data_IF_052839485010
#
_entry.id   IF_052839485010
#
_cell.length_a   1.000
_cell.length_b   1.000
_cell.length_c   1.000
_cell.angle_alpha   90.00
_cell.angle_beta   90.00
_cell.angle_gamma   90.00
#
_symmetry.space_group_name_H-M   'P 1'
#
loop_
_entity.id
_entity.type
_entity.pdbx_description
1 polymer ?
#
# COMPACT_ATOMS: atom_id res chain seq x y z
N UNK A 1 32.84 -15.75 0.28
CA UNK A 1 32.36 -14.41 -0.30
C UNK A 1 31.29 -13.47 0.19
N UNK A 2 31.19 -13.44 1.48
CA UNK A 2 30.11 -12.16 2.22
C UNK A 2 29.47 -11.04 1.11
N UNK A 3 28.30 -10.83 0.93
CA UNK A 3 27.61 -9.97 0.33
C UNK A 3 27.40 -8.83 0.99
N UNK A 4 27.47 -7.71 1.09
CA UNK A 4 27.24 -6.17 1.55
C UNK A 4 25.69 -6.27 1.88
N UNK A 5 25.51 -6.25 3.29
CA UNK A 5 24.26 -5.25 4.00
C UNK A 5 23.63 -4.39 3.70
N UNK A 6 23.03 -4.16 3.48
CA UNK A 6 21.97 -2.54 3.31
C UNK A 6 20.62 -3.17 3.33
N UNK A 7 19.74 -2.60 3.84
CA UNK A 7 19.96 -1.03 4.38
C UNK A 7 19.28 -0.69 6.10
N UNK A 8 19.72 -0.26 6.65
CA UNK A 8 19.44 0.58 7.81
C UNK A 8 17.97 1.24 7.46
N UNK A 9 17.15 0.99 7.68
CA UNK A 9 15.86 2.01 7.61
C UNK A 9 16.50 2.97 8.57
N UNK A 10 16.96 4.08 8.68
CA UNK A 10 16.98 5.17 9.62
C UNK A 10 16.21 6.09 8.90
N UNK A 11 14.85 5.87 9.51
CA UNK A 11 14.07 7.57 9.32
C UNK A 11 14.12 8.41 9.33
N UNK A 12 14.96 8.94 8.54
CA UNK A 12 15.77 10.20 8.89
C UNK A 12 14.87 11.37 9.03
N UNK A 13 13.76 12.06 10.01
CA UNK A 13 12.95 13.26 9.34
C UNK A 13 13.89 14.31 8.89
N UNK A 14 14.22 13.95 7.66
CA UNK A 14 14.46 15.27 6.84
C UNK A 14 13.73 16.12 6.59
N UNK A 15 13.98 17.70 7.54
CA UNK A 15 13.40 18.85 7.24
C UNK A 15 13.57 19.22 5.94
N UNK A 16 12.51 18.96 4.85
CA UNK A 16 12.92 18.93 3.67
C UNK A 16 12.48 20.85 3.65
N UNK A 17 13.86 20.91 2.91
CA UNK A 17 13.97 22.47 2.86
C UNK A 17 13.78 22.28 1.45
N UNK A 18 12.66 23.54 0.58
CA UNK A 18 11.70 23.02 -0.48
C UNK A 18 12.94 23.40 -1.90
N UNK A 19 13.07 21.56 -2.41
CA UNK A 19 14.05 22.21 -3.45
C UNK A 19 13.03 22.09 -4.88
N UNK A 20 12.46 23.58 -5.20
CA UNK A 20 12.14 24.02 -5.68
C UNK A 20 12.25 23.31 -7.39
N UNK A 21 11.30 22.33 -7.68
CA UNK A 21 11.00 21.45 -8.71
C UNK A 21 10.30 22.40 -9.69
N UNK A 22 10.17 22.38 -10.74
CA UNK A 22 9.41 23.40 -11.80
C UNK A 22 8.14 23.36 -11.33
N UNK A 23 7.60 24.69 -11.23
CA UNK A 23 6.13 25.21 -11.26
C UNK A 23 5.02 24.45 -11.86
N UNK A 24 4.90 24.00 -10.70
CA UNK A 24 3.75 22.83 -10.89
C UNK A 24 2.35 23.56 -10.94
N UNK A 25 1.42 23.05 -11.55
CA UNK A 25 0.67 24.08 -11.74
C UNK A 25 -0.71 23.36 -11.10
N UNK A 26 -0.75 24.83 -9.78
CA UNK A 26 -2.07 24.24 -8.98
C UNK A 26 -1.57 23.47 -7.67
N UNK A 27 -0.41 22.87 -7.26
CA UNK A 27 0.41 22.19 -5.80
C UNK A 27 -0.21 23.20 -4.44
N UNK A 28 -0.76 22.24 -3.46
CA UNK A 28 -1.03 22.89 -2.33
C UNK A 28 -0.14 22.29 -1.53
N UNK A 29 0.21 23.31 -0.59
CA UNK A 29 1.10 22.05 0.85
C UNK A 29 0.61 23.15 1.73
N UNK A 30 0.18 22.76 2.81
CA UNK A 30 -0.29 23.10 4.20
C UNK A 30 0.63 22.03 5.67
N UNK A 31 0.31 22.96 6.97
CA UNK A 31 0.49 21.75 7.53
C UNK A 31 -0.12 21.80 8.30
N UNK A 32 -1.21 22.51 8.84
CA UNK A 32 -2.60 22.10 10.15
C UNK A 32 -3.86 22.56 8.97
N UNK A 33 -4.61 21.60 8.21
CA UNK A 33 -5.73 21.51 8.14
C UNK A 33 -6.11 21.08 6.63
N UNK A 34 -6.66 20.31 6.21
CA UNK A 34 -7.23 19.18 4.83
C UNK A 34 -7.25 20.22 3.48
N UNK A 35 -6.70 19.36 3.09
CA UNK A 35 -6.80 19.80 1.08
C UNK A 35 -8.02 18.98 0.46
N UNK A 36 -9.10 19.23 -0.23
CA UNK A 36 -10.09 19.17 -1.20
C UNK A 36 -9.32 19.63 -2.64
N UNK A 37 -9.44 18.47 -3.33
CA UNK A 37 -9.30 18.71 -4.77
C UNK A 37 -10.08 18.67 -5.08
N UNK A 38 -10.59 19.78 -6.12
CA UNK A 38 -12.29 19.43 -6.51
C UNK A 38 -12.33 19.06 -7.70
N UNK A 39 -13.68 18.51 -8.36
CA UNK A 39 -13.65 18.45 -9.46
C UNK A 39 -13.55 19.42 -10.62
N UNK A 40 -13.01 18.84 -11.83
CA UNK A 40 -12.82 19.96 -13.16
C UNK A 40 -11.84 21.07 -12.71
N UNK A 41 -10.99 20.95 -11.78
CA UNK A 41 -9.60 21.01 -12.11
C UNK A 41 -8.67 20.16 -11.93
N UNK A 42 -7.74 20.76 -12.25
CA UNK A 42 -5.88 19.56 -12.50
C UNK A 42 -5.06 20.11 -11.55
N UNK A 43 -4.71 19.32 -10.55
CA UNK A 43 -3.44 19.96 -9.36
C UNK A 43 -2.26 19.24 -9.84
N UNK A 44 -1.43 20.24 -9.13
CA UNK A 44 -0.34 19.46 -9.07
C UNK A 44 0.24 18.27 -7.94
N UNK A 45 1.38 18.08 -7.11
CA UNK A 45 1.04 17.74 -6.00
C UNK A 45 0.01 18.55 -4.60
N UNK A 46 0.31 17.45 -3.83
CA UNK A 46 -1.09 18.17 -2.15
C UNK A 46 -0.40 17.30 -1.32
N UNK A 47 0.35 17.97 -0.47
CA UNK A 47 1.00 18.07 0.53
C UNK A 47 0.24 18.44 2.22
N UNK A 48 0.38 17.92 3.03
CA UNK A 48 -0.23 18.06 4.22
C UNK A 48 0.37 17.62 5.50
N UNK A 49 0.81 17.81 6.65
CA UNK A 49 1.19 17.36 8.30
C UNK A 49 -0.03 16.73 8.86
N UNK A 50 -0.61 17.84 9.44
CA UNK A 50 -1.61 17.55 9.50
C UNK A 50 -3.06 17.93 9.39
N UNK A 51 -3.74 16.70 8.35
CA UNK A 51 -4.90 17.30 7.38
C UNK A 51 -4.85 15.76 7.15
N UNK A 52 -6.13 15.29 6.45
CA UNK A 52 -6.57 14.52 5.24
C UNK A 52 -6.75 15.65 3.99
N UNK A 53 -6.26 14.55 3.06
CA UNK A 53 -6.03 14.60 1.50
C UNK A 53 -7.69 14.22 0.96
N UNK A 54 -8.89 14.75 0.39
CA UNK A 54 -9.61 14.58 0.05
C UNK A 54 -9.27 15.10 -1.57
N UNK A 55 -9.33 14.33 -2.95
CA UNK A 55 -9.59 14.25 -3.68
C UNK A 55 -10.83 13.44 -4.84
N UNK A 56 -11.45 14.75 -5.44
CA UNK A 56 -12.79 14.10 -5.60
C UNK A 56 -12.80 13.59 -7.04
N UNK A 57 -14.17 12.86 -7.16
CA UNK A 57 -14.19 12.53 -8.44
C UNK A 57 -13.96 12.89 -9.86
N UNK A 58 -12.69 12.30 -10.54
CA UNK A 58 -12.44 12.65 -12.36
C UNK A 58 -11.57 13.92 -11.90
N UNK A 59 -10.65 13.86 -10.94
CA UNK A 59 -10.04 14.77 -10.85
C UNK A 59 -8.29 14.10 -11.03
N UNK A 60 -7.87 14.91 -11.74
CA UNK A 60 -6.14 14.95 -12.07
C UNK A 60 -5.55 15.48 -11.17
N UNK A 61 -4.83 14.83 -10.59
CA UNK A 61 -3.26 15.29 -9.63
C UNK A 61 -2.36 14.47 -9.70
N UNK A 62 -1.21 15.39 -8.91
CA UNK A 62 -0.03 14.86 -9.09
C UNK A 62 -0.06 14.00 -7.47
N UNK A 63 1.28 13.70 -6.78
CA UNK A 63 1.30 13.53 -5.73
C UNK A 63 0.33 13.60 -4.59
N UNK A 64 -0.07 12.56 -3.91
CA UNK A 64 -0.77 13.39 -2.37
C UNK A 64 0.22 12.38 -0.94
N UNK A 65 0.24 13.21 -0.23
CA UNK A 65 1.33 12.95 0.80
C UNK A 65 0.58 13.74 2.16
N UNK A 66 0.62 13.05 2.91
CA UNK A 66 0.32 13.40 4.36
C UNK A 66 1.03 12.15 5.74
N UNK A 67 1.38 13.44 6.65
CA UNK A 67 1.70 12.52 7.68
C UNK A 67 0.80 11.82 8.67
N UNK A 68 -0.33 12.67 9.11
CA UNK A 68 -1.20 12.43 10.01
C UNK A 68 -2.34 12.69 9.36
N UNK A 69 -2.72 11.87 8.84
CA UNK A 69 -4.37 12.07 7.83
C UNK A 69 -4.26 10.80 7.06
N UNK A 70 -5.74 10.83 6.31
CA UNK A 70 -5.85 9.45 5.60
C UNK A 70 -5.95 10.93 4.15
N UNK A 71 -5.82 9.90 3.07
CA UNK A 71 -5.63 10.35 1.51
C UNK A 71 -7.08 9.46 1.09
N UNK A 72 -8.23 9.99 0.78
CA UNK A 72 -9.18 9.46 0.05
C UNK A 72 -9.63 9.59 -2.00
N UNK A 73 -9.25 9.12 -2.29
CA UNK A 73 -9.10 8.98 -3.75
C UNK A 73 -10.75 9.21 -4.05
N UNK A 74 -11.65 9.86 -4.92
CA UNK A 74 -12.57 9.52 -5.82
C UNK A 74 -12.88 8.99 -6.92
N UNK A 75 -13.98 8.49 -7.55
CA UNK A 75 -13.92 8.01 -8.79
C UNK A 75 -13.38 8.57 -9.55
N UNK A 76 -13.03 7.19 -10.98
CA UNK A 76 -12.62 7.77 -11.99
C UNK A 76 -11.56 9.13 -11.72
N UNK A 77 -10.64 9.14 -10.77
CA UNK A 77 -9.87 9.82 -10.67
C UNK A 77 -8.21 9.62 -10.87
N UNK A 78 -7.36 10.10 -11.48
CA UNK A 78 -5.81 10.54 -11.69
C UNK A 78 -4.90 11.08 -10.58
N UNK A 79 -4.07 9.80 -10.51
CA UNK A 79 -3.13 10.58 -9.14
C UNK A 79 -2.05 9.98 -9.52
N UNK A 80 -1.02 10.67 -9.07
CA UNK A 80 0.58 10.47 -9.28
C UNK A 80 0.71 9.08 -7.80
N UNK A 81 2.00 9.35 -6.85
CA UNK A 81 2.17 8.87 -5.89
C UNK A 81 1.46 8.90 -4.65
N UNK A 82 1.07 8.24 -3.46
CA UNK A 82 -0.14 8.62 -2.53
C UNK A 82 0.68 8.16 -1.37
N UNK A 83 0.43 8.94 -0.26
CA UNK A 83 1.78 8.42 1.01
C UNK A 83 1.02 8.95 2.20
N UNK A 84 1.18 7.73 3.06
CA UNK A 84 0.91 8.50 4.19
C UNK A 84 1.46 7.72 5.44
N UNK A 85 1.77 8.24 6.45
CA UNK A 85 2.89 7.80 7.64
C UNK A 85 1.59 7.54 8.93
N UNK A 86 0.69 8.18 9.35
CA UNK A 86 0.04 7.93 10.27
C UNK A 86 -1.70 7.98 9.70
N UNK A 87 -1.89 7.17 8.66
CA UNK A 87 -3.56 7.31 8.06
C UNK A 87 -3.77 6.07 6.96
N UNK A 88 -5.03 6.48 6.48
CA UNK A 88 -5.37 5.01 5.89
C UNK A 88 -5.76 5.79 4.12
N UNK A 89 -5.50 4.77 3.22
CA UNK A 89 -5.33 5.16 1.56
C UNK A 89 -6.53 4.61 1.20
N UNK A 90 -7.55 5.34 0.63
CA UNK A 90 -8.69 4.18 0.28
C UNK A 90 -9.00 5.41 -1.09
N UNK A 91 -8.93 4.44 -2.00
CA UNK A 91 -9.33 4.67 -3.80
C UNK A 91 -11.04 4.14 -3.60
N UNK A 92 -11.49 5.17 -4.45
CA UNK A 92 -12.45 5.02 -5.06
C UNK A 92 -12.84 4.06 -5.99
N UNK A 93 -13.78 3.97 -7.23
CA UNK A 93 -13.26 3.05 -8.38
C UNK A 93 -13.18 3.84 -9.52
N UNK A 94 -12.11 3.31 -10.25
CA UNK A 94 -11.72 3.18 -11.30
C UNK A 94 -10.76 3.96 -11.57
N UNK A 95 -9.99 3.71 -10.79
CA UNK A 95 -9.09 5.00 -10.15
C UNK A 95 -8.07 4.70 -10.83
N UNK A 96 -6.68 5.80 -11.49
CA UNK A 96 -5.71 5.51 -11.97
C UNK A 96 -4.63 6.20 -11.11
N UNK A 97 -3.82 4.94 -10.30
CA UNK A 97 -3.05 5.59 -9.19
C UNK A 97 -1.47 4.87 -9.93
N UNK A 98 -0.44 5.87 -8.90
CA UNK A 98 1.17 5.25 -8.92
C UNK A 98 1.34 4.66 -8.33
N UNK A 99 2.38 4.75 -7.22
CA UNK A 99 3.17 3.82 -6.24
C UNK A 99 1.96 4.23 -4.80
N UNK A 100 1.70 3.17 -4.23
CA UNK A 100 0.92 3.73 -2.97
C UNK A 100 2.21 2.89 -1.70
N UNK A 101 1.77 4.14 -0.89
CA UNK A 101 3.05 3.97 0.33
C UNK A 101 2.47 3.91 2.06
N UNK A 102 2.25 3.50 2.66
CA UNK A 102 1.81 3.78 4.28
C UNK A 102 2.44 3.39 5.12
N UNK A 103 2.63 4.05 6.51
CA UNK A 103 3.86 3.51 6.95
C UNK A 103 2.39 2.49 8.53
N UNK A 104 1.88 3.17 8.83
CA UNK A 104 0.85 3.21 10.42
C UNK A 104 -0.62 3.22 9.78
N UNK A 105 -1.53 2.61 8.44
CA UNK A 105 -2.76 2.58 8.37
C UNK A 105 -2.84 1.71 7.16
N UNK A 106 -4.32 1.68 6.70
CA UNK A 106 -4.56 0.70 5.80
C UNK A 106 -4.82 1.38 4.32
N UNK A 107 -4.10 0.56 3.31
CA UNK A 107 -3.98 0.46 1.87
C UNK A 107 -5.65 -0.27 1.50
N UNK A 108 -6.96 0.25 0.99
CA UNK A 108 -7.75 -0.04 0.14
C UNK A 108 -7.82 0.12 -1.58
N UNK A 109 -7.81 -0.12 -2.29
CA UNK A 109 -8.66 -0.40 -3.86
C UNK A 109 -9.50 -1.00 -3.96
N UNK A 110 -10.27 -0.75 -4.54
CA UNK A 110 -11.95 -1.26 -4.89
C UNK A 110 -12.26 -1.55 -6.68
N UNK A 111 -13.27 -1.78 -6.90
CA UNK A 111 -13.19 -1.99 -8.49
C UNK A 111 -12.93 -1.10 -9.39
N UNK A 112 -11.99 -1.70 -10.52
CA UNK A 112 -11.44 -1.14 -11.78
C UNK A 112 -10.54 -0.37 -11.87
N UNK A 113 -10.07 -0.15 -10.12
CA UNK A 113 -8.68 0.64 -9.99
C UNK A 113 -7.39 -0.10 -10.94
N UNK A 114 -6.42 0.85 -10.98
CA UNK A 114 -5.15 0.23 -11.86
C UNK A 114 -4.24 1.17 -11.14
N UNK A 115 -3.29 0.29 -10.23
CA UNK A 115 -2.16 0.96 -9.96
C UNK A 115 -1.13 0.74 -10.60
N UNK A 116 -0.24 1.22 -11.12
CA UNK A 116 1.00 1.17 -12.37
C UNK A 116 2.41 0.87 -11.32
N UNK A 117 2.48 0.62 -9.78
CA UNK A 117 3.19 0.82 -9.06
C UNK A 117 3.34 -0.14 -7.96
N UNK A 118 4.04 0.31 -7.01
CA UNK A 118 4.12 -1.45 -6.02
C UNK A 118 3.05 -0.64 -4.67
N UNK A 119 2.58 -1.43 -3.94
CA UNK A 119 1.56 -1.13 -2.62
C UNK A 119 2.81 -1.40 -1.74
N UNK A 120 3.28 -0.46 -0.71
CA UNK A 120 4.16 -0.79 0.12
C UNK A 120 3.53 -0.41 1.79
N UNK A 121 3.56 -1.13 2.82
CA UNK A 121 2.84 -0.69 4.30
C UNK A 121 3.85 -1.54 5.11
N UNK A 122 4.33 -0.73 6.26
CA UNK A 122 5.14 -1.20 7.58
C UNK A 122 3.99 -1.97 8.59
N UNK A 123 3.24 -1.38 9.02
CA UNK A 123 2.31 -2.01 10.17
C UNK A 123 0.47 -1.83 9.76
N UNK A 124 0.55 -1.09 8.23
CA UNK A 124 -0.70 -1.27 7.87
C UNK A 124 -1.36 -2.63 7.21
N UNK A 125 -3.05 -2.51 7.02
CA UNK A 125 -3.38 -3.81 6.30
C UNK A 125 -3.65 -3.36 4.75
N UNK A 126 -3.34 -4.30 3.62
CA UNK A 126 -3.56 -3.84 2.34
C UNK A 126 -4.54 -4.72 1.98
N UNK A 127 -5.50 -4.25 1.14
CA UNK A 127 -6.94 -4.78 0.53
C UNK A 127 -6.96 -4.28 -0.82
N UNK A 128 -7.33 -5.57 -1.84
CA UNK A 128 -7.46 -5.08 -3.57
C UNK A 128 -8.92 -5.92 -3.46
N UNK A 129 -9.70 -5.43 -4.25
CA UNK A 129 -11.06 -6.11 -4.95
C UNK A 129 -11.30 -5.49 -5.96
N UNK A 130 -11.10 -6.54 -6.69
CA UNK A 130 -11.22 -6.26 -8.40
C UNK A 130 -10.37 -5.26 -8.69
N UNK A 131 -9.17 -4.91 -8.11
CA UNK A 131 -8.08 -3.99 -9.00
C UNK A 131 -7.15 -4.66 -9.33
N UNK A 132 -6.15 -4.18 -10.43
CA UNK A 132 -5.15 -4.60 -11.18
C UNK A 132 -4.25 -3.69 -10.83
N UNK A 133 -2.74 -4.16 -10.28
CA UNK A 133 -1.34 -3.61 -9.60
C UNK A 133 -0.39 -4.77 -10.40
N UNK A 134 0.02 -3.62 -11.32
CA UNK A 134 1.25 -3.30 -12.38
C UNK A 134 2.50 -3.84 -11.49
N UNK A 135 2.50 -3.48 -10.27
CA UNK A 135 3.52 -3.70 -9.37
C UNK A 135 3.41 -4.77 -8.63
N UNK A 136 4.10 -4.90 -7.26
CA UNK A 136 4.04 -5.87 -6.28
C UNK A 136 3.60 -5.57 -4.58
N UNK A 137 3.04 -6.16 -3.89
CA UNK A 137 3.18 -5.77 -2.43
C UNK A 137 4.21 -6.23 -1.58
N UNK A 138 4.62 -5.01 -0.93
CA UNK A 138 5.61 -5.25 0.28
C UNK A 138 5.16 -4.92 1.32
N UNK A 139 5.21 -5.70 2.61
CA UNK A 139 5.10 -5.33 3.62
C UNK A 139 6.00 -6.09 5.25
N UNK A 140 5.71 -5.96 6.36
CA UNK A 140 6.72 -6.15 7.24
C UNK A 140 5.64 -6.49 8.26
N UNK A 141 4.82 -6.15 8.75
CA UNK A 141 3.80 -6.47 9.92
C UNK A 141 2.54 -6.58 9.22
N UNK A 142 1.43 -6.13 8.26
CA UNK A 142 1.03 -5.98 7.84
C UNK A 142 -0.35 -7.19 7.17
N UNK A 143 -1.46 -7.24 7.79
CA UNK A 143 -1.91 -8.33 6.82
C UNK A 143 -2.13 -8.01 4.93
N UNK A 144 -2.70 -8.89 4.52
CA UNK A 144 -2.42 -8.70 2.96
C UNK A 144 -3.70 -9.28 2.59
N UNK A 145 -4.60 -8.61 1.37
CA UNK A 145 -5.89 -9.52 0.93
C UNK A 145 -6.03 -8.75 -0.04
N UNK A 146 -5.35 -10.00 -0.92
CA UNK A 146 -5.70 -10.12 -2.83
C UNK A 146 -6.83 -10.43 -2.84
N UNK A 147 -8.09 -9.47 -2.63
CA UNK A 147 -9.28 -10.46 -2.71
C UNK A 147 -9.81 -10.40 -4.15
N UNK A 148 -11.48 -10.66 -4.23
CA UNK A 148 -12.07 -11.15 -5.63
C UNK A 148 -11.30 -10.55 -6.70
N UNK A 149 -11.09 -11.79 -7.81
CA UNK A 149 -10.52 -11.03 -9.07
C UNK A 149 -9.63 -9.92 -8.90
N UNK A 150 -9.15 -9.88 -8.09
CA UNK A 150 -7.67 -8.90 -8.46
C UNK A 150 -6.22 -9.46 -8.81
N UNK A 151 -5.48 -8.82 -9.60
CA UNK A 151 -4.67 -8.97 -10.57
C UNK A 151 -3.04 -8.60 -9.98
N UNK A 152 -2.34 -9.14 -9.19
CA UNK A 152 -0.92 -8.27 -8.99
C UNK A 152 -0.02 -9.07 -9.99
N UNK A 153 0.40 -8.17 -11.19
CA UNK A 153 1.23 -8.52 -11.70
C UNK A 153 2.94 -8.95 -10.99
N UNK A 154 3.37 -7.91 -9.67
CA UNK A 154 4.63 -8.40 -9.66
C UNK A 154 4.17 -10.33 -7.88
N UNK A 155 4.73 -9.70 -7.49
CA UNK A 155 4.98 -10.51 -6.22
C UNK A 155 4.54 -10.35 -4.90
N UNK A 156 4.21 -10.95 -3.86
CA UNK A 156 4.17 -10.28 -2.40
C UNK A 156 5.64 -10.74 -1.89
N UNK A 157 6.15 -9.52 -1.25
CA UNK A 157 7.17 -10.19 -0.10
C UNK A 157 6.90 -9.01 0.97
N UNK A 158 6.82 -10.66 2.12
CA UNK A 158 7.06 -9.70 3.97
C UNK A 158 8.16 -9.85 4.24
N UNK A 159 9.10 -8.78 4.55
CA UNK A 159 9.87 -8.68 5.14
C UNK A 159 10.05 -9.20 6.51
N UNK A 160 10.95 -9.76 6.68
CA UNK A 160 11.51 -9.52 8.81
C UNK A 160 11.81 -8.53 9.29
N UNK A 161 11.15 -8.40 10.45
CA UNK A 161 11.56 -7.42 11.41
C UNK A 161 13.30 -7.20 11.74
N UNK A 162 13.45 -6.41 10.93
CA UNK A 162 15.09 -6.30 11.65
C UNK A 162 16.01 -5.47 12.69
N UNK A 163 14.91 -5.71 13.98
CA UNK A 163 15.08 -5.46 15.09
C UNK A 163 16.80 -5.71 15.80
N UNK A 164 17.55 -5.65 15.24
CA UNK A 164 19.01 -5.53 15.84
C UNK A 164 18.97 -4.27 16.30
N UNK A 165 19.25 -4.40 17.54
CA UNK A 165 19.63 -3.54 18.34
C UNK A 165 19.14 -3.28 20.56
N UNK A 166 17.87 -3.73 20.41
CA UNK A 166 17.77 -3.52 21.80
C UNK A 166 16.84 -4.11 22.17
N UNK A 167 16.73 -5.38 23.18
CA UNK A 167 16.35 -6.17 24.06
C UNK A 167 15.24 -5.73 24.84
N UNK A 168 14.20 -5.32 24.49
CA UNK A 168 13.16 -4.59 25.29
C UNK A 168 11.85 -5.33 24.68
N UNK A 169 11.29 -6.66 25.69
CA UNK A 169 10.20 -7.33 25.03
C UNK A 169 8.39 -6.56 25.02
N UNK A 170 8.39 -6.47 23.33
CA UNK A 170 7.11 -5.77 22.92
C UNK A 170 6.52 -7.77 22.07
N UNK A 171 5.65 -7.79 22.69
CA UNK A 171 4.35 -9.15 23.18
C UNK A 171 4.56 -10.18 21.36
N UNK A 172 4.50 -11.37 21.86
CA UNK A 172 4.39 -11.87 20.56
C UNK A 172 3.51 -11.48 19.37
N UNK A 173 4.54 -10.94 18.13
CA UNK A 173 3.94 -9.99 17.10
C UNK A 173 2.94 -11.21 16.61
N UNK A 174 1.79 -10.69 16.19
CA UNK A 174 0.80 -11.73 15.20
C UNK A 174 1.43 -12.37 14.46
N UNK A 175 1.68 -13.55 13.61
CA UNK A 175 1.93 -13.86 12.30
C UNK A 175 0.98 -13.00 11.33
N UNK A 176 1.87 -12.06 10.37
CA UNK A 176 0.82 -11.32 9.49
C UNK A 176 -0.07 -12.51 8.81
N UNK A 177 -1.60 -11.98 8.31
CA UNK A 177 -2.24 -13.19 7.46
C UNK A 177 -2.51 -12.98 6.09
N UNK A 178 -1.87 -13.62 5.21
CA UNK A 178 -1.92 -13.30 3.67
C UNK A 178 -3.33 -14.03 3.02
N UNK A 179 -4.32 -13.51 2.73
CA UNK A 179 -5.04 -14.01 1.53
C UNK A 179 -4.78 -13.88 0.64
N UNK A 180 -5.11 -14.91 -0.75
CA UNK A 180 -5.24 -14.50 -1.84
C UNK A 180 -7.05 -15.42 -1.95
N UNK A 181 -7.70 -14.24 -2.85
CA UNK A 181 -9.03 -14.51 -2.41
C UNK A 181 -9.33 -15.54 -3.89
N UNK A 182 -10.92 -15.62 -4.41
CA UNK A 182 -11.70 -15.85 -5.34
C UNK A 182 -11.23 -15.25 -6.67
N UNK A 183 -10.45 -16.44 -7.69
CA UNK A 183 -10.48 -15.43 -8.89
C UNK A 183 -9.49 -14.69 -9.11
N UNK A 184 -8.73 -14.64 -7.67
CA UNK A 184 -7.26 -13.43 -7.81
C UNK A 184 -6.12 -14.27 -8.70
N UNK A 185 -4.91 -13.43 -8.79
CA UNK A 185 -4.19 -13.58 -9.84
C UNK A 185 -2.76 -12.92 -9.31
N UNK A 186 -1.57 -13.29 -8.81
CA UNK A 186 0.15 -12.83 -8.45
C UNK A 186 0.83 -13.92 -9.31
N UNK A 187 1.07 -13.15 -10.01
CA UNK A 187 1.46 -13.81 -11.19
C UNK A 187 3.45 -13.72 -10.70
N UNK A 188 4.05 -13.24 -9.94
CA UNK A 188 5.15 -12.86 -9.36
C UNK A 188 5.31 -13.84 -8.01
N UNK A 189 6.65 -13.66 -7.50
CA UNK A 189 6.89 -15.04 -6.26
C UNK A 189 6.10 -14.45 -4.73
N UNK A 190 5.87 -15.33 -4.24
CA UNK A 190 5.60 -14.86 -2.92
C UNK A 190 6.93 -15.52 -2.38
N UNK A 191 7.22 -14.49 -1.46
CA UNK A 191 8.15 -14.32 -0.79
C UNK A 191 8.09 -13.70 0.91
N UNK A 192 8.08 -14.59 2.18
CA UNK A 192 8.08 -14.52 3.52
C UNK A 192 9.69 -14.71 4.44
N UNK A 193 9.97 -13.79 4.74
CA UNK A 193 11.12 -13.56 5.74
C UNK A 193 10.75 -13.70 7.00
N UNK A 194 8.93 -13.70 7.37
CA UNK A 194 9.21 -14.31 8.64
C UNK A 194 8.12 -15.57 8.34
N UNK A 195 7.70 -15.97 9.68
CA UNK A 195 6.14 -16.53 9.87
C UNK A 195 4.89 -15.76 9.60
N UNK A 196 4.11 -16.47 8.49
CA UNK A 196 3.19 -15.29 8.17
C UNK A 196 2.06 -17.08 7.95
N UNK A 197 0.55 -16.92 8.02
CA UNK A 197 -0.55 -17.54 7.81
C UNK A 197 -0.97 -17.45 6.11
N UNK A 198 -0.85 -18.00 5.14
CA UNK A 198 -0.97 -18.15 3.92
C UNK A 198 -2.08 -18.51 3.48
N UNK A 199 -3.11 -17.96 3.30
CA UNK A 199 -4.36 -18.76 2.85
C UNK A 199 -4.98 -18.52 1.52
N UNK A 200 -4.84 -19.57 0.50
CA UNK A 200 -5.28 -19.53 -1.17
C UNK A 200 -6.48 -19.78 -1.61
N UNK A 201 -7.22 -19.63 -1.76
CA UNK A 201 -8.55 -19.97 -2.47
C UNK A 201 -8.33 -20.78 -3.68
N UNK A 202 -9.00 -21.89 -3.92
CA UNK A 202 -8.92 -22.88 -4.67
C UNK A 202 -8.73 -22.63 -6.23
N UNK A 203 -9.56 -21.25 -6.39
CA UNK A 203 -9.89 -20.60 -7.65
C UNK A 203 -8.80 -19.56 -8.56
N UNK A 204 -8.05 -19.55 -7.32
CA UNK A 204 -6.79 -18.23 -7.03
C UNK A 204 -4.95 -18.71 -7.74
N UNK A 205 -4.80 -18.06 -8.59
CA UNK A 205 -3.72 -18.65 -9.19
C UNK A 205 -2.44 -17.47 -8.59
N UNK A 206 -1.43 -18.51 -8.28
CA UNK A 206 0.09 -18.01 -7.50
C UNK A 206 1.14 -18.08 -8.10
N UNK A 207 1.86 -17.35 -8.19
CA UNK A 207 3.22 -17.63 -8.35
C UNK A 207 4.35 -18.95 -7.47
N UNK A 208 5.22 -18.64 -7.32
CA UNK A 208 6.41 -19.61 -6.32
C UNK A 208 6.30 -18.93 -5.26
N UNK A 209 5.93 -20.07 -4.54
CA UNK A 209 5.67 -19.53 -2.30
C UNK A 209 7.24 -20.16 -1.51
N UNK A 210 7.92 -19.04 -1.07
CA UNK A 210 8.97 -19.38 -0.27
C UNK A 210 8.70 -19.00 1.51
N UNK A 211 9.13 -19.68 2.19
CA UNK A 211 8.91 -19.26 3.66
C UNK A 211 7.58 -18.81 3.95
N UNK A 212 6.66 -19.60 3.64
CA UNK A 212 5.54 -20.11 4.23
C UNK A 212 4.50 -21.29 3.65
N UNK A 213 3.80 -22.24 4.37
CA UNK A 213 2.97 -23.00 4.11
C UNK A 213 1.75 -22.60 3.43
N UNK A 214 1.42 -23.13 2.36
CA UNK A 214 -0.09 -22.82 1.79
C UNK A 214 -1.03 -23.20 2.60
N UNK A 215 -1.95 -23.08 2.72
CA UNK A 215 -3.30 -23.22 3.69
C UNK A 215 -4.26 -22.97 2.50
N UNK A 216 -4.98 -23.91 1.55
CA UNK A 216 -5.92 -24.13 0.76
C UNK A 216 -7.14 -23.77 1.31
N UNK A 217 -8.48 -23.21 0.85
CA UNK A 217 -9.54 -22.82 0.91
C UNK A 217 -10.58 -22.65 -0.23
N UNK A 218 -11.94 -23.10 0.36
CA UNK A 218 -12.67 -22.75 -1.41
C UNK A 218 -14.44 -22.12 -0.94
N UNK A 219 -14.24 -21.70 0.40
CA UNK A 219 -15.47 -20.64 0.76
C UNK A 219 -15.01 -19.33 0.53
N UNK A 220 -16.36 -18.54 0.17
CA UNK A 220 -16.43 -16.95 -0.23
C UNK A 220 -15.97 -16.63 0.51
N UNK A 221 -15.35 -16.76 1.80
CA UNK A 221 -14.03 -16.02 2.76
C UNK A 221 -13.43 -16.97 3.57
N UNK A 222 -12.00 -16.18 3.66
CA UNK A 222 -10.96 -16.84 4.10
C UNK A 222 -11.11 -17.24 5.52
N UNK A 223 -11.04 -18.45 5.93
CA UNK A 223 -11.19 -18.84 7.32
C UNK A 223 -10.53 -17.51 8.63
N UNK A 224 -11.66 -17.64 9.06
CA UNK A 224 -11.57 -16.45 10.77
C UNK A 224 -10.74 -17.27 11.57
N UNK A 225 -9.92 -16.93 12.18
CA UNK A 225 -9.27 -17.64 13.18
C UNK A 225 -9.66 -17.09 14.74
#
# INVERSE_FOLDING_TARGET
>A
MPRPSLLAATLALALALPVAHAADVNSIDKVNGSITASAGQTYGALTTVNGSIHVEDGVTTGNAETVNGSIKVGDNARTGTLETVNGSIRLGHDVQGGNVTTVNGSVFADHGDRLSKDIETVNGSIGLVHAELAGGIRTVNGDVTVGVNSHVHGGIHVEKNNNHGWSIHFGRQRPPRIVVGPGATVDGPLVFEREVVLYVHDSAKIGPVTGAKVLHFSGEHAPTE
#
